data_IF_667874704412
#
_entry.id   IF_667874704412
#
_cell.length_a   1.000
_cell.length_b   1.000
_cell.length_c   1.000
_cell.angle_alpha   90.00
_cell.angle_beta   90.00
_cell.angle_gamma   90.00
#
_symmetry.space_group_name_H-M   'P 1'
#
loop_
_entity.id
_entity.type
_entity.pdbx_description
1 polymer ?
#
# COMPACT_ATOMS: atom_id res chain seq x y z
N UNK A 1 -5.18 -7.00 -13.23
CA UNK A 1 -5.83 -6.59 -14.82
C UNK A 1 -4.70 -7.43 -15.42
N UNK A 2 -5.46 -7.41 -16.95
CA UNK A 2 -4.45 -8.28 -17.69
C UNK A 2 -3.23 -7.67 -18.36
N UNK A 3 -2.16 -8.50 -18.00
CA UNK A 3 -1.08 -8.05 -18.79
C UNK A 3 -0.40 -8.23 -19.68
N UNK A 4 -1.01 -7.16 -20.56
CA UNK A 4 -0.78 -6.71 -21.81
C UNK A 4 -0.59 -5.30 -22.15
N UNK A 5 0.39 -4.54 -23.42
CA UNK A 5 0.72 -3.78 -23.66
C UNK A 5 -0.57 -2.59 -23.39
N UNK A 6 -1.84 -2.94 -24.12
CA UNK A 6 -2.74 -2.26 -23.93
C UNK A 6 -3.26 -1.85 -22.65
N UNK A 7 -3.28 -2.64 -21.39
CA UNK A 7 -3.84 -2.23 -20.11
C UNK A 7 -3.02 -1.42 -19.93
N UNK A 8 -1.51 -1.25 -20.00
CA UNK A 8 -0.48 -0.32 -19.60
C UNK A 8 -0.72 0.88 -19.93
N UNK A 9 -0.97 1.11 -21.70
CA UNK A 9 -1.01 2.22 -21.86
C UNK A 9 -2.89 3.03 -21.67
N UNK A 10 -3.41 2.06 -21.28
CA UNK A 10 -5.15 2.44 -20.60
C UNK A 10 -4.20 3.27 -19.00
N UNK A 11 -3.92 2.61 -18.71
CA UNK A 11 -3.69 2.51 -17.12
C UNK A 11 -2.59 4.14 -17.25
N UNK A 12 -2.11 4.32 -18.22
CA UNK A 12 -0.60 5.49 -18.37
C UNK A 12 -1.69 6.74 -18.73
N UNK A 13 -3.06 6.89 -19.52
CA UNK A 13 -3.65 7.89 -19.89
C UNK A 13 -5.06 7.90 -19.17
N UNK A 14 -5.55 7.14 -18.26
CA UNK A 14 -6.32 7.47 -17.51
C UNK A 14 -6.11 7.40 -15.77
N UNK A 15 -4.82 6.63 -15.30
CA UNK A 15 -4.71 6.80 -14.12
C UNK A 15 -3.97 8.63 -13.78
N UNK A 16 -3.86 9.19 -14.62
CA UNK A 16 -3.22 10.51 -14.06
C UNK A 16 -4.74 11.18 -13.91
N UNK A 17 -5.77 11.11 -14.46
CA UNK A 17 -6.88 11.66 -14.82
C UNK A 17 -7.40 11.66 -13.47
N UNK A 18 -7.53 9.85 -13.16
CA UNK A 18 -8.48 9.85 -11.70
C UNK A 18 -7.27 10.37 -10.65
N UNK A 19 -6.01 10.61 -10.67
CA UNK A 19 -5.25 11.28 -9.48
C UNK A 19 -6.23 12.77 -9.82
N UNK A 20 -5.97 13.63 -10.89
CA UNK A 20 -6.20 14.43 -11.03
C UNK A 20 -7.97 14.99 -10.75
N UNK A 21 -8.88 14.16 -10.64
CA UNK A 21 -9.95 13.86 -10.19
C UNK A 21 -9.86 14.46 -8.43
N UNK A 22 -9.12 13.08 -8.01
CA UNK A 22 -9.13 12.91 -6.62
C UNK A 22 -8.77 13.95 -5.77
N UNK A 23 -7.82 14.56 -6.36
CA UNK A 23 -7.04 15.61 -6.29
C UNK A 23 -7.75 17.38 -5.97
N UNK A 24 -9.71 17.22 -6.14
CA UNK A 24 -10.43 18.30 -5.96
C UNK A 24 -10.97 18.19 -4.35
N UNK A 25 -10.68 17.04 -3.82
CA UNK A 25 -10.85 17.05 -2.53
C UNK A 25 -9.95 17.43 -1.76
N UNK A 26 -10.49 18.56 -0.61
CA UNK A 26 -9.38 19.05 0.11
C UNK A 26 -8.52 18.22 1.37
N UNK A 27 -9.31 17.14 1.72
CA UNK A 27 -8.83 15.99 2.72
C UNK A 27 -7.76 15.00 1.87
N UNK A 28 -7.68 15.19 0.45
CA UNK A 28 -6.53 14.56 -0.34
C UNK A 28 -5.11 15.03 0.34
N UNK A 29 -4.60 13.98 0.43
CA UNK A 29 -3.11 13.59 0.77
C UNK A 29 -1.72 13.65 -0.11
N UNK A 30 -2.32 12.58 -1.43
CA UNK A 30 -0.98 12.34 -2.30
C UNK A 30 -1.83 11.02 -2.57
N UNK A 31 -0.63 10.38 -3.33
CA UNK A 31 -0.76 8.66 -3.70
C UNK A 31 0.03 7.53 -3.98
N UNK A 32 0.48 6.68 -3.80
CA UNK A 32 1.24 5.97 -4.35
C UNK A 32 1.05 4.61 -5.12
N UNK A 33 1.02 4.36 -6.74
CA UNK A 33 0.68 3.57 -7.18
C UNK A 33 1.45 2.66 -8.04
N UNK A 34 0.76 0.86 -7.50
CA UNK A 34 1.75 0.21 -7.80
C UNK A 34 1.20 -1.44 -8.55
N UNK A 35 2.52 -1.81 -9.30
CA UNK A 35 2.56 -2.77 -9.96
C UNK A 35 2.91 -3.94 -9.36
N UNK A 36 2.41 -5.12 -9.28
CA UNK A 36 2.82 -6.37 -9.20
C UNK A 36 4.06 -6.70 -9.98
N UNK A 37 5.43 -7.27 -9.25
CA UNK A 37 6.28 -7.33 -10.05
C UNK A 37 6.78 -9.10 -9.82
N UNK A 38 6.23 -9.57 -8.46
CA UNK A 38 6.46 -10.92 -7.88
C UNK A 38 6.01 -11.38 -6.61
N UNK A 39 6.51 -11.96 -6.50
CA UNK A 39 6.19 -12.86 -4.72
C UNK A 39 7.05 -13.43 -4.37
N UNK A 40 7.32 -13.34 -2.84
CA UNK A 40 8.66 -13.52 -2.69
C UNK A 40 8.51 -15.32 -2.05
N UNK A 41 9.74 -15.55 -2.30
CA UNK A 41 9.18 -17.49 -2.87
C UNK A 41 9.83 -18.07 -1.51
N UNK A 42 9.76 -17.75 -0.87
CA UNK A 42 10.48 -18.23 1.28
C UNK A 42 11.07 -19.86 0.81
N UNK A 43 11.90 -19.43 0.60
CA UNK A 43 12.98 -20.77 0.49
C UNK A 43 12.11 -21.87 -0.88
N UNK A 44 11.45 -22.03 -1.40
CA UNK A 44 10.31 -22.81 -1.89
C UNK A 44 9.42 -22.96 -1.55
N UNK A 45 9.14 -22.63 -0.36
CA UNK A 45 7.35 -22.70 -0.04
C UNK A 45 6.53 -22.40 -0.84
N UNK A 46 6.65 -21.10 -1.55
CA UNK A 46 6.46 -20.74 -3.04
C UNK A 46 6.90 -21.14 -4.37
N UNK A 47 7.30 -22.30 -4.49
CA UNK A 47 8.22 -22.89 -5.37
C UNK A 47 7.67 -22.31 -6.86
N UNK A 48 6.87 -21.99 -7.46
CA UNK A 48 6.46 -21.33 -8.36
C UNK A 48 6.57 -20.06 -8.82
N UNK A 49 6.60 -19.36 -7.37
CA UNK A 49 7.27 -18.06 -7.16
C UNK A 49 8.36 -17.44 -7.35
N UNK A 50 8.53 -16.46 -8.18
CA UNK A 50 9.78 -15.46 -7.86
C UNK A 50 10.27 -13.96 -7.72
N UNK A 51 11.21 -13.54 -7.41
CA UNK A 51 11.28 -12.67 -6.49
C UNK A 51 10.64 -11.38 -8.24
N UNK A 52 11.35 -11.93 -9.33
CA UNK A 52 10.89 -10.89 -10.27
C UNK A 52 10.05 -12.00 -11.53
N UNK A 53 8.51 -11.85 -11.05
CA UNK A 53 7.58 -12.48 -12.32
C UNK A 53 6.61 -11.37 -13.14
N UNK A 54 6.87 -9.90 -13.40
CA UNK A 54 6.36 -8.85 -14.32
C UNK A 54 6.05 -9.21 -15.23
N UNK A 55 7.05 -10.65 -16.43
CA UNK A 55 6.87 -11.03 -17.74
C UNK A 55 5.66 -11.77 -17.33
N UNK A 56 5.83 -12.88 -16.35
CA UNK A 56 4.89 -13.73 -16.15
C UNK A 56 3.42 -13.96 -15.98
N UNK A 57 3.38 -13.16 -14.54
CA UNK A 57 2.36 -12.61 -14.25
C UNK A 57 1.23 -12.42 -15.05
N UNK A 58 -0.14 -13.08 -15.25
CA UNK A 58 -1.25 -12.85 -15.82
C UNK A 58 -2.22 -13.91 -15.17
N UNK A 59 -3.28 -12.95 -14.38
CA UNK A 59 -3.63 -10.93 -14.45
C UNK A 59 -2.20 -10.82 -13.70
N UNK A 60 -1.81 -9.53 -14.05
CA UNK A 60 -1.49 -8.53 -12.80
C UNK A 60 -1.68 -8.13 -11.64
N UNK A 61 -1.42 -7.66 -10.48
CA UNK A 61 -1.65 -7.31 -9.77
C UNK A 61 -1.35 -5.71 -9.81
N UNK A 62 -2.44 -4.63 -9.39
CA UNK A 62 -2.44 -3.21 -9.27
C UNK A 62 -2.41 -3.00 -7.89
N UNK A 63 -1.85 -2.39 -7.46
CA UNK A 63 -2.18 -1.37 -5.94
C UNK A 63 -2.21 -0.22 -5.78
N UNK A 64 -3.27 0.49 -5.95
CA UNK A 64 -3.64 2.12 -5.73
C UNK A 64 -3.44 2.46 -4.51
N UNK A 65 -2.97 3.41 -3.54
CA UNK A 65 -3.04 3.94 -2.39
C UNK A 65 -3.26 5.29 -2.88
N UNK A 66 -4.51 5.55 -2.02
CA UNK A 66 -4.88 6.81 -1.91
C UNK A 66 -4.23 7.42 -0.39
N UNK A 67 -4.30 8.56 -0.27
CA UNK A 67 -3.80 8.69 1.72
C UNK A 67 -5.10 10.09 1.76
N UNK A 68 -5.46 10.39 2.60
CA UNK A 68 -6.25 10.89 3.20
C UNK A 68 -6.25 11.25 4.70
N UNK A 69 -6.76 12.83 4.94
CA UNK A 69 -6.55 13.27 6.31
C UNK A 69 -7.91 12.23 7.36
N UNK A 70 -8.80 12.39 6.70
CA UNK A 70 -9.42 11.10 7.25
C UNK A 70 -9.79 9.91 6.20
N UNK A 71 -10.83 9.02 6.59
CA UNK A 71 -11.23 8.15 5.91
C UNK A 71 -12.64 8.25 5.42
N UNK A 72 -13.47 9.50 5.89
CA UNK A 72 -14.30 9.99 5.29
C UNK A 72 -14.08 10.36 4.34
N UNK A 73 -12.85 11.27 4.38
CA UNK A 73 -12.85 12.20 2.78
C UNK A 73 -12.72 11.20 1.73
N UNK A 74 -12.60 10.08 1.37
CA UNK A 74 -12.08 9.27 0.50
C UNK A 74 -13.97 9.28 -0.41
N UNK A 75 -14.80 8.69 1.03
CA UNK A 75 -16.05 8.57 0.77
C UNK A 75 -16.73 9.94 0.05
N UNK A 76 -16.33 11.16 0.83
CA UNK A 76 -16.92 12.19 0.20
C UNK A 76 -16.56 12.72 -1.26
N UNK A 77 -15.50 12.19 -1.53
CA UNK A 77 -14.74 12.24 -2.75
C UNK A 77 -15.54 11.75 -3.66
N UNK A 78 -15.21 10.45 -3.47
CA UNK A 78 -16.29 8.90 -4.63
C UNK A 78 -17.64 9.62 -5.20
N UNK A 79 -18.38 10.29 -3.86
CA UNK A 79 -20.38 10.70 -4.71
C UNK A 79 -20.08 11.96 -4.85
N UNK A 80 -18.95 13.11 -4.41
CA UNK A 80 -18.85 14.38 -5.09
C UNK A 80 -18.30 14.15 -6.63
N UNK A 81 -17.77 13.41 -6.93
CA UNK A 81 -16.83 12.87 -8.12
C UNK A 81 -17.23 12.29 -9.02
N UNK A 82 -18.51 11.32 -8.36
CA UNK A 82 -18.81 9.85 -9.19
C UNK A 82 -19.17 10.43 -10.23
N UNK A 83 -19.78 11.11 -11.02
CA UNK A 83 -19.49 11.28 -12.71
C UNK A 83 -18.45 11.28 -13.22
N UNK A 84 -17.68 11.63 -12.77
CA UNK A 84 -16.30 11.72 -13.25
C UNK A 84 -15.43 10.37 -13.25
N UNK A 85 -14.87 10.04 -12.00
CA UNK A 85 -14.80 8.73 -11.28
C UNK A 85 -15.19 7.35 -12.04
N UNK A 86 -16.31 7.51 -12.25
CA UNK A 86 -17.24 6.08 -12.67
C UNK A 86 -16.70 6.50 -14.14
N UNK A 87 -16.57 7.43 -15.34
CA UNK A 87 -16.50 7.39 -16.64
C UNK A 87 -14.96 7.38 -16.89
N UNK A 88 -13.69 7.38 -15.56
CA UNK A 88 -12.63 7.25 -16.30
C UNK A 88 -12.05 6.09 -15.62
N UNK A 89 -12.72 5.22 -14.93
CA UNK A 89 -12.66 4.11 -14.09
C UNK A 89 -13.65 2.95 -15.38
N UNK A 90 -14.36 3.13 -15.74
CA UNK A 90 -15.22 2.49 -16.74
C UNK A 90 -14.21 2.41 -18.22
N UNK A 91 -13.41 2.74 -18.69
CA UNK A 91 -12.40 3.01 -19.31
C UNK A 91 -11.31 2.25 -19.10
N UNK A 92 -11.33 1.83 -18.05
CA UNK A 92 -10.12 0.21 -17.89
C UNK A 92 -11.11 -1.07 -17.40
N UNK A 93 -12.58 -0.92 -17.45
CA UNK A 93 -13.28 -2.27 -17.22
C UNK A 93 -12.51 -3.42 -18.67
N UNK A 94 -12.48 -2.95 -19.66
CA UNK A 94 -11.90 -3.72 -20.57
C UNK A 94 -10.90 -4.68 -20.07
N UNK A 95 -9.68 -3.88 -19.25
CA UNK A 95 -8.64 -4.72 -18.87
C UNK A 95 -8.80 -5.13 -17.61
N UNK A 96 -9.98 -5.27 -16.69
CA UNK A 96 -10.47 -5.97 -15.54
C UNK A 96 -10.17 -7.17 -15.54
N UNK A 97 -9.49 -8.31 -14.68
CA UNK A 97 -9.74 -9.23 -14.39
C UNK A 97 -10.78 -9.89 -13.12
N UNK A 98 -10.07 -9.01 -12.16
CA UNK A 98 -10.83 -8.96 -10.59
C UNK A 98 -10.67 -7.37 -9.79
N UNK A 99 -11.57 -7.50 -9.25
CA UNK A 99 -11.70 -6.25 -8.97
C UNK A 99 -12.65 -4.95 -9.62
N UNK A 100 -12.55 -3.30 -9.37
CA UNK A 100 -12.13 -3.06 -8.32
C UNK A 100 -12.50 -3.74 -6.70
N UNK A 101 -11.83 -3.27 -6.12
CA UNK A 101 -12.04 -3.61 -4.26
C UNK A 101 -11.01 -2.65 -4.05
N UNK A 102 -11.36 -2.10 -2.88
CA UNK A 102 -10.91 -1.06 -1.96
C UNK A 102 -11.21 -0.93 -0.82
N UNK A 103 -10.27 -2.14 -0.39
CA UNK A 103 -9.92 -2.35 1.49
C UNK A 103 -9.38 -0.60 1.88
N UNK A 104 -10.43 0.07 3.11
CA UNK A 104 -9.72 1.26 3.71
C UNK A 104 -8.81 0.31 5.11
N UNK A 105 -7.86 1.39 5.07
CA UNK A 105 -7.04 1.07 5.91
C UNK A 105 -6.45 2.63 6.83
N UNK A 106 -6.29 1.95 8.17
CA UNK A 106 -5.40 2.90 9.19
C UNK A 106 -4.17 2.30 9.20
N UNK A 107 -3.17 3.40 9.40
CA UNK A 107 -1.46 3.18 9.74
C UNK A 107 -1.75 3.41 11.23
N UNK A 108 -0.89 2.11 11.61
CA UNK A 108 -0.92 1.82 13.15
C UNK A 108 0.58 2.07 13.53
N UNK A 109 1.92 1.83 12.82
CA UNK A 109 2.86 2.35 12.75
C UNK A 109 3.42 2.50 11.68
N UNK A 110 4.32 3.33 11.51
CA UNK A 110 5.41 4.11 10.39
C UNK A 110 6.82 4.41 11.25
N UNK A 111 7.64 4.32 9.79
CA UNK A 111 8.79 4.97 9.62
C UNK A 111 9.51 4.90 8.18
N UNK A 112 8.45 5.96 7.63
CA UNK A 112 8.44 5.88 6.03
C UNK A 112 9.30 7.42 6.33
N UNK A 113 10.35 7.81 5.21
CA UNK A 113 11.35 9.14 4.98
C UNK A 113 10.22 9.39 4.19
N UNK A 114 10.55 10.41 3.82
CA UNK A 114 10.03 11.33 1.90
C UNK A 114 11.03 11.22 1.25
N UNK A 115 10.12 10.70 0.34
CA UNK A 115 11.15 10.36 -1.29
C UNK A 115 11.88 12.08 -1.26
N UNK A 116 13.22 10.96 -1.97
CA UNK A 116 14.06 12.39 -2.70
C UNK A 116 14.94 11.74 -3.85
N UNK A 117 15.01 12.50 -4.83
CA UNK A 117 15.77 12.19 -5.89
C UNK A 117 17.32 12.70 -5.66
N UNK A 118 18.45 11.45 -6.54
CA UNK A 118 19.66 11.60 -6.16
C UNK A 118 20.41 13.35 -6.31
N UNK A 119 19.71 13.87 -6.59
CA UNK A 119 19.82 15.61 -7.03
C UNK A 119 20.23 15.97 -5.62
N UNK A 120 18.95 15.73 -5.06
CA UNK A 120 18.67 16.19 -3.78
C UNK A 120 19.39 16.00 -2.50
N UNK A 121 20.05 14.68 -2.96
CA UNK A 121 20.94 14.09 -1.53
C UNK A 121 22.16 15.13 -1.29
N UNK A 122 22.60 15.24 -1.95
CA UNK A 122 23.62 16.37 -0.96
C UNK A 122 23.16 17.74 -0.28
N UNK A 123 21.70 18.15 -0.63
CA UNK A 123 21.36 19.13 0.53
C UNK A 123 20.53 18.85 1.46
N UNK A 124 20.23 17.54 1.18
CA UNK A 124 19.01 16.67 2.03
C UNK A 124 20.56 16.34 3.68
N UNK A 125 21.47 16.13 3.26
CA UNK A 125 22.54 15.99 3.46
C UNK A 125 23.33 16.41 4.72
N UNK A 126 23.61 17.87 4.16
CA UNK A 126 23.59 18.98 4.41
C UNK A 126 22.99 19.50 5.60
N UNK A 127 21.59 19.43 5.33
CA UNK A 127 20.50 20.14 6.40
C UNK A 127 20.73 19.08 7.76
N UNK A 128 20.76 17.83 7.03
CA UNK A 128 21.07 16.57 8.54
C UNK A 128 21.88 16.69 9.51
N UNK A 129 22.72 17.15 8.83
CA UNK A 129 24.36 17.37 9.79
C UNK A 129 24.55 18.88 10.16
N UNK A 130 23.71 19.79 9.40
CA UNK A 130 23.21 20.89 10.49
C UNK A 130 22.51 21.19 11.58
N UNK A 131 20.91 20.39 11.51
CA UNK A 131 20.61 19.52 12.39
C UNK A 131 20.71 19.04 13.62
N UNK A 132 22.13 18.43 13.28
CA UNK A 132 22.44 17.38 14.04
C UNK A 132 21.92 16.06 13.82
N UNK A 133 20.80 15.76 13.22
CA UNK A 133 20.28 14.59 12.95
C UNK A 133 20.48 13.47 12.28
N UNK A 134 19.92 12.15 12.46
CA UNK A 134 20.57 11.56 12.02
C UNK A 134 19.93 11.37 10.22
N UNK A 135 20.63 10.78 8.98
CA UNK A 135 20.50 11.03 7.88
C UNK A 135 19.66 9.72 7.65
N UNK A 136 18.51 10.27 6.70
CA UNK A 136 17.09 9.36 6.48
C UNK A 136 17.55 8.64 5.26
N UNK A 137 17.73 7.26 4.91
CA UNK A 137 17.79 6.50 3.75
C UNK A 137 17.40 7.47 2.40
N UNK A 138 18.43 6.89 1.43
CA UNK A 138 17.64 7.90 -0.12
C UNK A 138 16.40 6.83 -0.74
N UNK A 139 15.51 7.03 -0.50
CA UNK A 139 13.78 6.88 -0.93
C UNK A 139 14.15 7.45 -2.13
N UNK A 140 14.16 6.50 -3.39
CA UNK A 140 13.72 7.41 -4.99
C UNK A 140 12.54 6.95 -5.15
N UNK A 141 12.05 8.12 -5.85
CA UNK A 141 10.50 7.95 -6.45
C UNK A 141 11.00 7.27 -7.58
N UNK A 142 9.33 7.26 -7.95
CA UNK A 142 8.94 6.36 -9.36
C UNK A 142 9.66 5.36 -9.99
N UNK A 143 9.51 4.54 -9.41
CA UNK A 143 9.59 3.10 -9.58
C UNK A 143 11.22 2.94 -9.75
N UNK A 144 11.84 3.58 -8.65
CA UNK A 144 13.40 3.41 -8.39
C UNK A 144 13.83 2.53 -6.93
N UNK A 145 12.67 1.70 -6.96
CA UNK A 145 12.37 1.00 -5.17
C UNK A 145 11.73 0.21 -5.40
N UNK A 146 11.57 -0.54 -4.47
CA UNK A 146 10.83 -2.22 -4.27
C UNK A 146 10.05 -1.98 -3.01
N UNK A 147 8.79 -2.38 -3.34
CA UNK A 147 7.91 -2.58 -2.03
C UNK A 147 7.43 -4.06 -1.83
N UNK A 148 7.48 -4.83 -0.50
CA UNK A 148 7.53 -5.72 -0.28
C UNK A 148 5.82 -5.49 0.74
N UNK A 149 4.77 -6.13 0.11
CA UNK A 149 3.55 -6.38 1.06
C UNK A 149 3.61 -7.72 1.69
N UNK A 150 3.27 -7.57 2.54
CA UNK A 150 3.46 -9.17 4.03
C UNK A 150 2.22 -8.84 4.40
N UNK A 151 1.10 -9.78 3.83
CA UNK A 151 -0.54 -10.11 3.98
C UNK A 151 -0.59 -11.18 5.28
N UNK A 152 -0.94 -10.71 6.44
CA UNK A 152 -1.81 -10.72 7.68
C UNK A 152 -3.02 -10.72 7.80
N UNK A 153 -3.21 -12.02 8.20
CA UNK A 153 -4.51 -12.35 9.17
C UNK A 153 -4.44 -12.94 10.89
N UNK A 154 -4.36 -12.11 11.66
CA UNK A 154 -4.46 -12.32 13.15
C UNK A 154 -5.38 -12.44 13.93
N UNK A 155 -5.40 -13.66 15.00
CA UNK A 155 -6.05 -14.23 15.97
C UNK A 155 -6.56 -13.04 16.42
N UNK A 156 -8.36 -13.07 16.67
CA UNK A 156 -8.72 -12.60 17.00
C UNK A 156 -8.25 -12.27 18.64
N UNK A 157 -8.43 -10.78 19.40
CA UNK A 157 -7.77 -10.51 20.40
C UNK A 157 -6.51 -10.42 20.66
N UNK A 158 -5.45 -10.60 19.73
CA UNK A 158 -4.12 -10.85 20.09
C UNK A 158 -2.95 -9.74 18.95
N UNK A 159 -4.23 -8.74 18.15
CA UNK A 159 -3.92 -7.79 17.62
C UNK A 159 -2.64 -6.48 17.94
N UNK A 160 -3.04 -6.25 19.34
CA UNK A 160 -1.31 -5.63 20.45
C UNK A 160 -0.47 -6.17 20.02
N UNK A 161 -0.73 -7.36 20.36
CA UNK A 161 0.48 -8.80 20.50
C UNK A 161 1.47 -8.60 19.01
N UNK A 162 0.44 -8.39 17.93
CA UNK A 162 0.89 -8.50 16.62
C UNK A 162 1.93 -7.50 16.37
N UNK A 163 0.85 -6.27 16.62
CA UNK A 163 1.52 -4.83 15.82
C UNK A 163 2.44 -4.60 16.66
N UNK A 164 3.05 -4.81 18.19
CA UNK A 164 3.94 -4.53 18.79
C UNK A 164 5.16 -5.25 18.40
N UNK A 165 5.08 -6.83 17.99
CA UNK A 165 5.80 -7.57 17.87
C UNK A 165 6.47 -7.23 16.11
N UNK A 166 5.60 -6.86 15.24
CA UNK A 166 5.66 -6.19 13.75
C UNK A 166 6.82 -5.07 13.78
N UNK A 167 6.49 -4.01 15.18
CA UNK A 167 7.40 -2.45 15.04
C UNK A 167 8.95 -3.19 15.49
N UNK A 168 8.81 -4.17 16.02
CA UNK A 168 10.16 -4.96 16.48
C UNK A 168 10.63 -5.61 15.57
N UNK A 169 10.32 -5.88 14.82
CA UNK A 169 11.00 -6.76 13.68
C UNK A 169 10.98 -5.39 12.67
N UNK A 170 10.60 -4.60 12.81
CA UNK A 170 10.91 -3.53 11.38
C UNK A 170 11.71 -2.54 11.85
N UNK A 171 12.48 -2.39 13.07
CA UNK A 171 13.35 -1.75 14.21
C UNK A 171 14.77 -2.58 13.91
N UNK A 172 14.63 -4.08 13.77
CA UNK A 172 15.73 -4.49 13.23
C UNK A 172 15.83 -4.82 11.61
N UNK A 173 15.29 -4.26 11.12
CA UNK A 173 15.64 -4.17 9.86
C UNK A 173 15.77 -2.54 9.48
N UNK A 174 15.72 -1.59 10.09
CA UNK A 174 16.22 -0.65 9.54
C UNK A 174 17.90 -0.99 9.95
N UNK A 175 18.48 -1.55 10.38
CA UNK A 175 20.02 -2.28 10.10
C UNK A 175 20.32 -2.99 9.02
N UNK A 176 19.50 -3.36 8.26
CA UNK A 176 19.11 -4.03 6.87
C UNK A 176 19.76 -3.00 5.62
N UNK A 177 21.14 -3.28 5.14
CA UNK A 177 21.49 -2.77 3.97
C UNK A 177 20.08 -2.29 2.83
N UNK A 178 20.31 -1.43 2.48
CA UNK A 178 18.86 -1.00 1.43
C UNK A 178 17.61 -1.36 2.03
N UNK A 179 16.99 -1.30 3.20
CA UNK A 179 15.87 -0.48 4.17
C UNK A 179 15.30 0.35 4.19
N UNK A 180 14.53 0.72 3.53
CA UNK A 180 13.91 2.52 3.13
C UNK A 180 12.70 2.88 3.84
N UNK A 181 12.28 1.98 5.21
CA UNK A 181 11.21 1.84 5.70
C UNK A 181 9.88 1.44 5.60
N UNK A 182 8.97 1.74 6.51
CA UNK A 182 7.87 0.80 6.67
C UNK A 182 6.13 1.90 7.45
N UNK A 183 5.24 0.72 6.64
CA UNK A 183 4.37 1.29 7.49
C UNK A 183 3.30 -0.28 7.68
N UNK A 184 2.54 -0.20 8.90
CA UNK A 184 1.83 -1.29 9.47
C UNK A 184 0.63 -0.80 9.32
N UNK A 185 -0.42 -1.33 8.08
CA UNK A 185 -1.69 -1.13 7.89
C UNK A 185 -2.71 -2.07 8.37
N UNK A 186 -3.85 -1.37 9.23
CA UNK A 186 -4.82 -2.19 9.49
C UNK A 186 -6.11 -2.09 9.05
N UNK A 187 -6.86 -3.16 8.24
CA UNK A 187 -7.49 -2.91 7.48
C UNK A 187 -8.81 -2.36 8.46
N UNK A 188 -9.79 -1.59 8.28
CA UNK A 188 -11.02 -0.91 9.05
C UNK A 188 -12.09 -1.11 8.61
N UNK A 189 -11.98 -1.25 6.93
CA UNK A 189 -13.86 -1.54 6.18
C UNK A 189 -13.10 -1.72 4.65
N UNK A 190 -14.00 -1.48 3.61
CA UNK A 190 -13.83 -1.11 2.35
C UNK A 190 -14.66 0.17 1.85
N UNK A 191 -14.39 0.40 0.16
CA UNK A 191 -15.30 1.22 -0.10
C UNK A 191 -15.97 0.70 -1.19
N UNK A 192 -17.62 0.66 -0.68
CA UNK A 192 -18.58 0.56 -1.33
C UNK A 192 -18.81 0.59 -2.63
N UNK A 193 -18.08 2.49 -2.64
CA UNK A 193 -18.24 2.85 -3.83
C UNK A 193 -17.04 2.52 -4.63
N UNK A 194 -16.39 2.71 -4.30
CA UNK A 194 -14.98 2.41 -4.82
C UNK A 194 -14.90 1.52 -5.31
N UNK A 195 -15.50 0.16 -4.44
CA UNK A 195 -15.58 -1.14 -5.22
C UNK A 195 -16.42 -1.45 -6.12
N UNK A 196 -17.01 -0.30 -6.85
CA UNK A 196 -17.90 -0.69 -8.04
C UNK A 196 -19.26 -1.79 -6.97
N UNK A 197 -19.33 -1.91 -6.05
CA UNK A 197 -20.32 -2.56 -4.95
C UNK A 197 -21.76 -1.22 -4.47
N UNK A 198 -22.54 -1.47 -5.78
CA UNK A 198 -23.86 0.35 -5.58
C UNK A 198 -24.59 -1.11 -5.51
N UNK A 199 -25.97 -0.36 -4.79
CA UNK A 199 -27.07 -0.79 -4.87
C UNK A 199 -27.75 -1.70 -6.25
N UNK A 200 -29.05 -2.13 -6.17
CA UNK A 200 -29.49 -2.68 -7.23
C UNK A 200 -29.43 -2.06 -8.41
N UNK A 201 -30.37 -1.02 -8.11
CA UNK A 201 -30.41 0.12 -9.58
C UNK A 201 -29.52 0.22 -9.88
N UNK A 202 -28.29 0.60 -8.95
CA UNK A 202 -27.07 1.36 -9.15
C UNK A 202 -26.17 0.33 -10.35
N UNK A 203 -26.22 -0.81 -9.89
CA UNK A 203 -25.38 -1.86 -10.67
C UNK A 203 -25.88 -2.03 -11.63
N UNK A 204 -27.41 -2.21 -11.81
CA UNK A 204 -28.32 -2.45 -12.96
C UNK A 204 -27.56 -1.48 -14.38
N UNK A 205 -27.77 -0.01 -13.54
CA UNK A 205 -26.92 0.64 -14.58
C UNK A 205 -25.76 0.75 -14.64
N UNK A 206 -24.62 0.11 -14.19
CA UNK A 206 -23.31 0.21 -14.11
C UNK A 206 -23.19 -0.67 -15.37
N UNK A 207 -23.99 -1.79 -15.08
CA UNK A 207 -23.78 -2.97 -16.51
C UNK A 207 -24.58 -2.85 -17.78
N UNK A 208 -25.16 -1.56 -17.59
CA UNK A 208 -25.72 -1.51 -19.27
C UNK A 208 -25.06 -0.15 -20.11
N UNK A 209 -24.15 0.46 -19.38
CA UNK A 209 -23.30 1.75 -19.87
C UNK A 209 -21.60 0.88 -20.10
N UNK A 210 -21.39 1.79 -21.40
CA UNK A 210 -20.11 1.56 -21.61
C UNK A 210 -18.87 2.77 -21.06
N UNK A 211 -20.10 3.50 -20.05
CA UNK A 211 -18.95 4.65 -19.01
C UNK A 211 -19.51 6.01 -19.20
N UNK A 212 -20.01 6.02 -20.59
CA UNK A 212 -20.23 7.43 -20.87
C UNK A 212 -21.37 7.99 -20.01
N UNK A 213 -22.55 7.20 -19.51
CA UNK A 213 -23.51 7.65 -18.66
C UNK A 213 -23.75 6.83 -17.27
N UNK A 214 -22.84 7.45 -16.55
CA UNK A 214 -22.85 6.98 -14.74
C UNK A 214 -24.20 6.53 -14.21
N UNK A 215 -24.14 5.67 -13.60
CA UNK A 215 -25.27 5.25 -12.23
C UNK A 215 -25.71 6.34 -11.65
N UNK A 216 -27.31 6.88 -11.68
CA UNK A 216 -28.01 7.81 -11.04
C UNK A 216 -28.40 7.68 -9.76
N UNK A 217 -28.89 6.46 -9.73
CA UNK A 217 -28.38 5.20 -8.32
C UNK A 217 -26.81 4.99 -7.85
N UNK A 218 -26.23 6.19 -7.02
CA UNK A 218 -24.88 6.31 -7.10
C UNK A 218 -24.42 5.24 -5.52
N UNK A 219 -25.36 5.13 -4.52
CA UNK A 219 -25.44 4.56 -2.93
C UNK A 219 -24.75 3.35 -3.50
N UNK A 220 -23.87 2.69 -2.26
CA UNK A 220 -23.61 1.71 -1.88
C UNK A 220 -24.20 0.60 -1.51
N UNK A 221 -24.29 -0.71 -1.71
CA UNK A 221 -24.94 -1.38 -1.24
C UNK A 221 -23.99 -1.80 0.31
N UNK A 222 -23.57 -1.27 0.92
CA UNK A 222 -22.70 -1.20 2.22
C UNK A 222 -21.98 0.25 2.76
N UNK A 223 -22.46 -0.21 4.10
CA UNK A 223 -21.69 0.91 4.97
C UNK A 223 -20.09 1.16 5.14
N UNK A 224 -18.75 1.28 5.14
CA UNK A 224 -17.66 1.03 4.88
C UNK A 224 -16.98 -0.01 6.29
N UNK A 225 -17.55 0.73 7.57
CA UNK A 225 -17.20 -0.66 8.65
C UNK A 225 -17.98 -1.51 8.57
N UNK A 226 -18.98 -2.09 8.17
CA UNK A 226 -19.80 -3.30 7.65
C UNK A 226 -18.53 -4.18 6.82
N UNK A 227 -18.00 -4.12 5.83
CA UNK A 227 -16.51 -4.80 5.64
C UNK A 227 -15.34 -4.32 6.32
N UNK A 228 -15.65 -4.72 7.56
CA UNK A 228 -14.47 -4.81 8.46
C UNK A 228 -14.11 -6.32 8.30
N UNK A 229 -13.18 -6.69 8.14
CA UNK A 229 -12.76 -8.43 8.12
C UNK A 229 -12.43 -8.69 9.61
N UNK A 230 -13.09 -10.25 9.78
CA UNK A 230 -12.13 -10.96 10.81
C UNK A 230 -12.20 -12.47 10.55
N UNK A 231 -10.98 -12.75 10.92
CA UNK A 231 -9.81 -12.67 11.41
C UNK A 231 -9.12 -10.96 11.01
N UNK A 232 -8.73 -10.15 11.73
CA UNK A 232 -8.32 -8.60 11.18
C UNK A 232 -7.34 -8.91 10.85
N UNK A 233 -7.59 -8.47 9.53
CA UNK A 233 -6.01 -8.22 8.36
C UNK A 233 -5.21 -6.89 8.18
N UNK A 234 -4.03 -7.18 7.96
CA UNK A 234 -2.49 -6.25 8.19
C UNK A 234 -2.10 -6.17 6.98
N UNK A 235 -1.96 -4.90 6.60
CA UNK A 235 -0.40 -5.38 5.49
C UNK A 235 0.42 -4.38 6.15
N UNK A 236 1.72 -5.49 6.19
CA UNK A 236 3.51 -5.18 6.64
C UNK A 236 4.01 -4.51 5.01
N UNK A 237 3.63 -3.09 5.37
CA UNK A 237 4.45 -2.41 3.80
C UNK A 237 5.67 -2.23 4.24
N UNK A 238 6.97 -2.76 3.50
CA UNK A 238 8.41 -2.63 3.28
C UNK A 238 8.44 -2.08 2.57
N UNK A 239 9.75 -1.09 1.89
CA UNK A 239 10.29 -0.77 1.12
C UNK A 239 11.63 -0.77 1.17
N UNK A 240 12.37 -1.27 -0.18
CA UNK A 240 13.58 -1.74 -0.26
C UNK A 240 14.08 -1.08 -1.37
N UNK A 241 15.58 -0.91 -1.27
CA UNK A 241 16.29 -0.42 -2.16
C UNK A 241 15.96 -1.04 -3.89
N UNK A 242 16.08 -2.22 -3.61
CA UNK A 242 15.80 -3.33 -4.58
C UNK A 242 15.65 -5.08 -4.08
N UNK A 243 15.58 -5.52 -5.39
CA UNK A 243 15.07 -6.83 -4.66
C UNK A 243 16.29 -7.90 -4.15
N UNK A 244 17.39 -7.50 -4.23
CA UNK A 244 18.44 -8.12 -3.87
C UNK A 244 18.25 -7.85 -2.23
N UNK A 245 18.55 -6.55 -2.14
CA UNK A 245 17.74 -5.92 -0.43
C UNK A 245 16.79 -6.52 0.01
N UNK A 246 15.95 -6.31 -0.42
CA UNK A 246 14.53 -6.55 -0.45
C UNK A 246 14.55 -8.29 0.46
N UNK A 247 15.24 -9.41 -0.53
CA UNK A 247 15.12 -10.56 -0.44
C UNK A 247 16.11 -11.04 0.95
N UNK A 248 17.47 -10.34 1.20
CA UNK A 248 18.46 -11.03 2.01
C UNK A 248 18.15 -9.88 3.21
N UNK A 249 17.11 -9.18 3.45
CA UNK A 249 16.73 -8.04 4.29
C UNK A 249 15.44 -8.69 4.90
N UNK A 250 14.96 -9.58 3.98
CA UNK A 250 13.33 -10.34 5.01
C UNK A 250 13.89 -11.22 5.51
N UNK A 251 14.79 -12.18 4.66
CA UNK A 251 15.55 -13.65 4.61
C UNK A 251 16.14 -13.45 6.31
N UNK A 252 16.38 -12.19 7.33
CA UNK A 252 17.16 -11.50 8.07
C UNK A 252 16.02 -12.54 9.74
N UNK A 253 14.57 -12.46 9.36
CA UNK A 253 13.77 -12.89 10.11
C UNK A 253 13.57 -14.70 10.27
N UNK A 254 14.58 -15.19 9.10
CA UNK A 254 15.01 -16.81 9.36
C UNK A 254 16.04 -17.14 9.42
N UNK A 255 16.82 -16.02 9.43
CA UNK A 255 18.65 -16.68 9.20
C UNK A 255 19.39 -16.40 10.36
N UNK A 256 18.95 -14.83 10.87
CA UNK A 256 19.56 -14.05 11.83
C UNK A 256 18.93 -14.93 13.09
N UNK A 257 19.53 -14.98 14.14
CA UNK A 257 18.99 -15.53 15.40
C UNK A 257 18.17 -14.88 15.93
N UNK A 258 18.42 -13.68 16.23
CA UNK A 258 18.39 -12.46 17.40
C UNK A 258 16.94 -11.43 16.52
N UNK A 259 16.82 -12.13 15.51
CA UNK A 259 15.57 -11.30 14.33
C UNK A 259 14.42 -12.51 14.68
N UNK A 260 15.24 -13.64 14.12
CA UNK A 260 14.27 -14.65 14.03
C UNK A 260 13.23 -14.67 15.27
N UNK A 261 13.73 -14.44 16.59
CA UNK A 261 13.35 -14.62 18.16
C UNK A 261 12.27 -13.74 18.10
N UNK A 262 12.56 -12.50 17.47
CA UNK A 262 11.82 -11.58 17.94
C UNK A 262 10.21 -11.52 16.79
N UNK A 263 10.57 -12.20 15.33
CA UNK A 263 9.56 -12.37 14.36
C UNK A 263 8.78 -13.89 14.40
N UNK A 264 9.55 -14.75 15.51
CA UNK A 264 8.63 -15.69 15.40
C UNK A 264 7.29 -15.52 16.95
N UNK A 265 7.40 -14.09 17.81
CA UNK A 265 6.09 -13.58 18.17
C UNK A 265 5.21 -13.23 17.22
N UNK A 266 5.61 -12.72 15.85
CA UNK A 266 4.48 -12.65 15.52
C UNK A 266 3.66 -13.58 14.56
N UNK A 267 4.64 -15.09 14.35
CA UNK A 267 4.39 -15.99 13.14
C UNK A 267 3.24 -16.56 14.28
N UNK A 268 3.24 -15.92 15.82
CA UNK A 268 2.63 -16.89 17.05
C UNK A 268 1.12 -16.14 17.25
N UNK A 269 0.79 -14.80 16.57
CA UNK A 269 -0.40 -14.18 16.64
C UNK A 269 -1.22 -14.61 15.30
N UNK A 270 -0.62 -15.06 14.02
CA UNK A 270 -1.34 -15.04 12.90
C UNK A 270 -2.43 -15.91 12.73
N UNK A 271 -3.32 -15.88 12.23
CA UNK A 271 -3.87 -17.34 11.48
C UNK A 271 -3.26 -17.48 9.94
N UNK A 272 -3.15 -16.71 9.20
CA UNK A 272 -2.95 -16.45 7.96
C UNK A 272 -1.46 -15.80 7.66
N UNK A 273 -0.64 -15.88 6.51
CA UNK A 273 0.66 -15.79 6.71
C UNK A 273 1.64 -15.57 7.30
N UNK A 274 2.73 -14.81 7.13
CA UNK A 274 2.71 -13.71 5.87
C UNK A 274 3.10 -14.35 4.66
N UNK A 275 2.26 -14.08 3.60
CA UNK A 275 2.39 -13.83 2.17
C UNK A 275 3.09 -12.73 1.38
N UNK A 276 4.09 -12.32 1.37
CA UNK A 276 4.52 -11.17 0.45
C UNK A 276 4.55 -11.32 -0.84
N UNK A 277 4.03 -9.99 -1.59
CA UNK A 277 3.95 -10.29 -2.75
C UNK A 277 5.28 -8.68 -3.01
N UNK A 278 5.38 -8.52 -4.44
CA UNK A 278 6.29 -7.76 -4.85
C UNK A 278 6.23 -6.52 -5.86
N UNK A 279 6.07 -5.15 -5.15
CA UNK A 279 5.92 -4.13 -6.13
C UNK A 279 6.77 -2.97 -6.55
N UNK A 280 6.21 -2.02 -8.04
CA UNK A 280 6.63 -1.56 -8.65
C UNK A 280 6.19 0.00 -8.05
N UNK A 281 6.46 0.86 -7.26
CA UNK A 281 5.68 2.02 -7.29
C UNK A 281 6.36 3.21 -8.26
N UNK A 282 5.26 2.74 -9.42
CA UNK A 282 5.81 3.77 -10.62
C UNK A 282 4.72 4.71 -10.49
N UNK A 283 3.70 5.28 -10.34
CA UNK A 283 3.18 6.52 -10.17
C UNK A 283 2.60 7.04 -8.91
N UNK A 284 3.21 8.24 -8.62
CA UNK A 284 3.45 8.52 -6.78
C UNK A 284 3.18 10.25 -6.82
N UNK A 285 2.63 10.55 -5.73
CA UNK A 285 2.92 12.09 -5.35
C UNK A 285 3.23 12.19 -4.18
N UNK A 286 4.70 11.99 -3.95
CA UNK A 286 5.29 12.00 -2.55
C UNK A 286 4.99 12.91 -1.83
N UNK A 287 4.35 13.80 -2.11
CA UNK A 287 3.37 14.49 -1.02
C UNK A 287 3.10 13.95 0.39
N UNK A 288 2.16 12.85 0.55
CA UNK A 288 1.91 12.27 1.66
C UNK A 288 2.63 12.21 2.44
N UNK A 289 3.81 11.92 2.10
CA UNK A 289 5.21 11.77 2.93
C UNK A 289 4.97 13.01 3.85
N UNK A 290 4.93 13.85 3.30
CA UNK A 290 5.27 15.40 3.79
C UNK A 290 4.08 15.09 5.15
N UNK A 291 3.08 15.30 4.84
CA UNK A 291 2.00 15.15 5.68
C UNK A 291 2.37 14.09 6.83
N UNK A 292 2.87 13.18 6.78
CA UNK A 292 2.43 11.58 7.70
C UNK A 292 3.82 12.13 8.43
N UNK A 293 5.51 12.87 8.04
CA UNK A 293 5.96 13.32 9.17
C UNK A 293 5.95 14.68 9.91
N UNK A 294 4.75 15.48 9.38
CA UNK A 294 4.71 16.34 9.92
C UNK A 294 3.04 16.41 11.09
N UNK A 295 2.76 15.91 11.41
CA UNK A 295 1.28 15.42 11.65
C UNK A 295 1.37 14.67 12.82
N UNK A 296 2.76 14.38 13.18
CA UNK A 296 2.63 13.74 14.18
C UNK A 296 2.20 12.29 14.39
N UNK A 297 1.47 11.51 13.39
CA UNK A 297 1.36 10.45 13.77
C UNK A 297 2.24 9.42 14.00
N UNK A 298 2.13 8.71 14.72
CA UNK A 298 3.02 7.86 15.87
C UNK A 298 3.93 7.46 15.23
N UNK A 299 5.28 8.42 14.82
CA UNK A 299 6.64 8.27 15.14
C UNK A 299 6.85 7.13 16.37
N UNK A 300 7.02 5.87 16.23
CA UNK A 300 7.52 4.73 17.15
C UNK A 300 8.13 5.49 18.19
N UNK A 301 7.93 5.88 19.05
CA UNK A 301 8.63 6.78 20.34
C UNK A 301 9.80 5.67 20.65
N UNK A 302 11.05 6.60 20.71
CA UNK A 302 12.21 5.98 20.97
C UNK A 302 12.58 5.07 22.91
N UNK A 303 11.35 5.20 23.28
CA UNK A 303 10.83 4.60 24.46
C UNK A 303 10.89 2.97 24.48
N UNK A 304 10.48 2.21 23.41
CA UNK A 304 10.16 0.54 23.16
C UNK A 304 11.78 0.26 23.42
N UNK A 305 12.95 1.27 23.24
CA UNK A 305 14.21 0.58 23.47
C UNK A 305 15.04 0.33 24.84
N UNK A 306 14.17 0.52 25.60
CA UNK A 306 14.28 0.12 27.18
C UNK A 306 13.13 -0.80 27.92
N UNK A 307 13.12 -2.23 27.56
CA UNK A 307 12.46 -3.09 28.19
C UNK A 307 12.57 -4.70 27.55
#
# INVERSE_FOLDING_TARGET
MVNAPESFAAFESVGPKVCMVTANHGGFLGFQNHIQVGVFPMGGRFGGAKMDMHRELNPIGLAQYTMWKRWEDHEEMHMEQFDSIFRLCSKCLGMVVEGPWEDVYEIVAHDMPQNVGMTDVPAVLGASFMAGEEVPPVSLPYGQRIIAIGDHSVIQGREEEFEQAVVKVMEQFKKAPGFLGYMIMRQIGASAVGSFQLEPDGIHQALQTLGDNPPSARDGNFQLMQAEKKPTEYIVHMEWADMKSAMFGISRVVVNHHVKAVHDKVLATVVQGPYITLWNPLMEDTSWREYLNEDGTVKVDESVSQS
#
